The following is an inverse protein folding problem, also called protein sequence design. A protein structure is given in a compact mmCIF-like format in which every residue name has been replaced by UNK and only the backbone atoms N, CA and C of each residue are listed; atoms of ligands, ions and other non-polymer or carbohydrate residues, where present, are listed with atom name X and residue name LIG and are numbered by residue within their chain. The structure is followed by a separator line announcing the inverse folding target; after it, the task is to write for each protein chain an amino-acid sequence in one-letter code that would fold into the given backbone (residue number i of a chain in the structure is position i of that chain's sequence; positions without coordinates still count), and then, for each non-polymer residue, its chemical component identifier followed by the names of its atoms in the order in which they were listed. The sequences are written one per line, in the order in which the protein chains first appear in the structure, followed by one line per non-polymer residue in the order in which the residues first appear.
data_IF_098863571107
#
_entry.id   IF_098863571107
#
_cell.length_a   1.000
_cell.length_b   1.000
_cell.length_c   1.000
_cell.angle_alpha   90.00
_cell.angle_beta   90.00
_cell.angle_gamma   90.00
#
_symmetry.space_group_name_H-M   'P 1'
#
loop_
_entity.id
_entity.type
_entity.pdbx_description
1 polymer ?
#
# COMPACT_ATOMS: atom_id res chain seq x y z
N UNK A 1 2.33 9.76 -14.22
CA UNK A 1 3.11 9.51 -12.96
C UNK A 1 4.22 10.43 -12.89
N UNK A 2 4.17 11.84 -13.05
CA UNK A 2 4.97 12.75 -12.53
C UNK A 2 4.04 14.07 -12.08
N UNK A 3 4.29 14.38 -10.89
CA UNK A 3 4.20 15.76 -10.16
C UNK A 3 3.99 17.05 -11.06
N UNK A 4 3.20 18.03 -10.67
CA UNK A 4 3.63 19.59 -11.46
C UNK A 4 4.98 20.38 -11.58
N UNK A 5 5.95 19.38 -10.28
CA UNK A 5 7.34 20.53 -10.72
C UNK A 5 8.20 18.62 -11.37
N UNK A 6 7.55 17.74 -12.26
CA UNK A 6 8.11 17.33 -13.06
C UNK A 6 8.88 15.68 -12.43
N UNK A 7 8.67 15.96 -11.42
CA UNK A 7 9.87 14.81 -10.52
C UNK A 7 8.48 13.79 -10.42
N UNK A 8 9.02 12.41 -10.28
CA UNK A 8 8.06 10.99 -9.95
C UNK A 8 7.23 11.19 -9.05
N UNK A 9 5.97 10.98 -9.10
CA UNK A 9 4.85 10.70 -7.72
C UNK A 9 5.46 9.76 -6.97
N UNK A 10 5.75 10.22 -5.66
CA UNK A 10 6.01 9.61 -4.24
C UNK A 10 5.20 7.87 -4.97
N UNK A 11 6.10 6.71 -4.58
CA UNK A 11 5.96 5.34 -4.95
C UNK A 11 5.34 5.07 -6.32
N UNK A 12 5.57 5.72 -7.25
CA UNK A 12 5.32 5.12 -8.53
C UNK A 12 4.97 3.51 -8.86
N UNK A 13 6.16 3.32 -8.27
CA UNK A 13 6.23 2.10 -8.76
C UNK A 13 5.02 1.17 -8.14
N UNK A 14 4.68 1.16 -6.66
CA UNK A 14 3.86 0.76 -5.99
C UNK A 14 2.64 1.30 -7.03
N UNK A 15 2.32 2.07 -7.36
CA UNK A 15 1.04 2.65 -7.84
C UNK A 15 0.44 2.39 -9.21
N UNK A 16 1.78 2.03 -10.04
CA UNK A 16 1.63 1.64 -11.10
C UNK A 16 1.17 0.11 -10.95
N UNK A 17 1.84 -0.87 -9.84
CA UNK A 17 1.50 -2.36 -9.33
C UNK A 17 0.15 -2.16 -9.18
N UNK A 18 -0.78 -1.21 -8.71
CA UNK A 18 -1.69 -1.56 -8.31
C UNK A 18 -2.57 -0.93 -9.29
N UNK A 19 -2.71 0.13 -10.24
CA UNK A 19 -3.59 -0.06 -11.27
C UNK A 19 -3.59 -1.27 -12.60
N UNK A 20 -2.18 -1.70 -12.69
CA UNK A 20 -2.44 -2.93 -13.27
C UNK A 20 -3.13 -4.11 -13.04
N UNK A 21 -2.89 -4.02 -11.07
CA UNK A 21 -3.98 -5.15 -10.72
C UNK A 21 -5.30 -4.93 -10.97
N UNK A 22 -5.89 -3.40 -10.67
CA UNK A 22 -7.43 -3.88 -10.57
C UNK A 22 -7.85 -3.58 -12.53
N UNK A 23 -6.93 -3.59 -13.28
CA UNK A 23 -8.22 -3.66 -14.80
C UNK A 23 -8.03 -4.87 -14.84
N UNK A 24 -8.55 -6.09 -13.89
CA UNK A 24 -8.89 -7.05 -13.82
C UNK A 24 -10.26 -7.31 -13.36
N UNK A 25 -10.72 -6.12 -12.45
CA UNK A 25 -11.55 -6.60 -11.43
C UNK A 25 -12.23 -5.37 -11.57
N UNK A 26 -14.12 -6.12 -11.17
CA UNK A 26 -14.77 -4.51 -10.96
C UNK A 26 -14.98 -4.67 -9.33
N UNK A 27 -14.13 -3.33 -8.55
CA UNK A 27 -13.74 -3.22 -6.65
C UNK A 27 -14.61 -1.87 -6.71
N UNK A 28 -15.39 -2.24 -5.74
CA UNK A 28 -15.87 -1.74 -4.76
C UNK A 28 -15.05 -1.51 -3.52
N UNK A 29 -14.56 0.07 -3.27
CA UNK A 29 -13.81 0.31 -2.39
C UNK A 29 -14.69 0.55 -1.34
N UNK A 30 -14.21 0.13 0.10
CA UNK A 30 -14.62 0.34 1.03
C UNK A 30 -13.73 0.84 2.31
N UNK A 31 -13.87 2.33 2.77
CA UNK A 31 -13.20 3.00 3.29
C UNK A 31 -13.52 3.07 5.02
N UNK A 32 -12.66 1.82 5.96
CA UNK A 32 -13.64 2.02 7.22
C UNK A 32 -12.66 3.07 8.45
N UNK A 33 -13.60 3.21 9.39
CA UNK A 33 -13.32 4.02 9.78
C UNK A 33 -12.89 3.78 11.58
N UNK A 34 -11.55 3.73 11.46
CA UNK A 34 -10.49 3.11 12.30
C UNK A 34 -10.18 2.03 12.06
N UNK A 35 -9.42 1.23 13.24
CA UNK A 35 -9.02 -0.26 13.60
C UNK A 35 -9.96 -1.10 14.54
N UNK A 36 -11.07 -0.43 14.67
CA UNK A 36 -11.96 -1.13 15.34
C UNK A 36 -13.33 -1.33 15.15
N UNK A 37 -13.80 -2.51 14.69
CA UNK A 37 -15.42 -2.72 14.71
C UNK A 37 -15.36 -4.05 13.28
N UNK A 38 -14.35 -4.08 12.15
CA UNK A 38 -13.98 -4.85 11.13
C UNK A 38 -12.95 -6.08 12.00
N UNK A 39 -13.34 -7.19 11.99
CA UNK A 39 -12.56 -8.66 12.93
C UNK A 39 -11.50 -9.08 11.58
N UNK A 40 -11.78 -8.66 10.54
CA UNK A 40 -11.27 -8.78 9.20
C UNK A 40 -9.80 -8.31 9.09
N UNK A 41 -10.60 -6.40 9.31
CA UNK A 41 -9.43 -5.50 9.32
C UNK A 41 -8.38 -5.22 10.38
N UNK A 42 -8.79 -5.63 11.67
CA UNK A 42 -8.15 -5.90 12.91
C UNK A 42 -7.15 -7.13 12.58
N UNK A 43 -7.35 -8.22 12.26
CA UNK A 43 -6.61 -9.64 11.66
C UNK A 43 -5.33 -8.87 10.94
N UNK A 44 -6.08 -7.99 9.71
CA UNK A 44 -4.72 -7.87 8.99
C UNK A 44 -3.94 -6.97 9.58
N UNK A 45 -4.03 -6.06 10.54
CA UNK A 45 -3.38 -5.18 11.14
C UNK A 45 -2.44 -5.59 12.48
N UNK A 46 -3.42 -6.92 12.64
CA UNK A 46 -1.94 -7.94 13.38
C UNK A 46 -0.82 -8.55 12.58
N UNK A 47 -1.53 -9.40 11.39
CA UNK A 47 -0.33 -9.68 10.61
C UNK A 47 0.43 -8.76 10.13
N UNK A 48 0.39 -7.47 9.70
CA UNK A 48 0.90 -6.62 9.63
C UNK A 48 2.07 -6.31 10.26
N UNK A 49 1.71 -6.25 11.83
CA UNK A 49 2.62 -5.67 12.97
C UNK A 49 3.30 -7.03 13.32
N UNK A 50 2.98 -8.33 13.20
CA UNK A 50 3.68 -9.69 13.29
C UNK A 50 4.68 -10.17 12.21
N UNK A 51 4.72 -8.99 10.77
CA UNK A 51 5.47 -9.01 10.09
C UNK A 51 6.77 -8.09 9.76
N UNK A 52 6.27 -6.94 10.16
CA UNK A 52 7.17 -5.85 10.83
C UNK A 52 8.25 -6.16 12.03
N UNK A 53 7.86 -6.61 12.88
CA UNK A 53 8.53 -7.40 13.99
C UNK A 53 9.42 -8.50 13.57
N UNK A 54 9.54 -9.23 12.17
CA UNK A 54 10.52 -9.98 11.88
C UNK A 54 10.50 -10.24 10.23
N UNK A 55 11.23 -8.91 9.51
CA UNK A 55 10.86 -8.80 8.70
C UNK A 55 11.96 -9.67 7.48
N UNK A 56 11.55 -10.18 6.38
CA UNK A 56 12.36 -11.24 5.73
C UNK A 56 13.08 -10.51 4.32
N UNK A 57 12.31 -9.73 3.70
CA UNK A 57 12.53 -9.22 2.84
C UNK A 57 12.90 -7.53 2.69
N UNK A 58 13.47 -7.24 1.53
CA UNK A 58 14.01 -6.09 1.06
C UNK A 58 13.02 -5.30 0.60
N UNK A 59 12.50 -4.04 0.40
CA UNK A 59 11.69 -3.09 0.17
C UNK A 59 12.72 -2.19 -1.43
N UNK A 60 13.03 -2.43 -2.66
CA UNK A 60 13.87 -2.30 -3.01
C UNK A 60 13.15 -1.04 -3.99
N UNK A 61 11.95 -1.13 -3.64
CA UNK A 61 11.57 0.34 -4.38
C UNK A 61 11.50 1.52 -3.50
N UNK A 62 11.66 1.22 -2.48
CA UNK A 62 11.86 2.64 -1.37
C UNK A 62 12.83 3.43 -1.19
N UNK A 63 12.53 4.77 -1.59
CA UNK A 63 13.46 5.73 -1.62
C UNK A 63 13.43 6.96 -0.46
N UNK A 64 14.39 7.29 -0.27
CA UNK A 64 14.23 8.17 0.87
C UNK A 64 14.06 9.73 0.05
N UNK A 65 13.05 10.23 0.90
CA UNK A 65 13.19 11.93 0.58
C UNK A 65 13.61 12.71 0.88
N UNK A 66 14.62 13.39 0.17
CA UNK A 66 15.72 14.30 0.17
C UNK A 66 14.94 15.81 0.20
#
# INVERSE_FOLDING_TARGET
WKTADKKPVKNVDLWQRLDAALGQHQIKWEWVKGHAGHPENERCDELARAAAMNPTLEDTGYQVEV
#
